data_IF_429220073296
#
_entry.id   IF_429220073296
#
_cell.length_a   1.000
_cell.length_b   1.000
_cell.length_c   1.000
_cell.angle_alpha   90.00
_cell.angle_beta   90.00
_cell.angle_gamma   90.00
#
_symmetry.space_group_name_H-M   'P 1'
#
loop_
_entity.id
_entity.type
_entity.pdbx_description
1 polymer ?
#
# COMPACT_ATOMS: atom_id res chain seq x y z
N UNK A 1 56.12 40.20 49.10
CA UNK A 1 57.33 39.09 48.74
C UNK A 1 56.40 38.26 47.73
N UNK A 2 57.15 38.51 46.27
CA UNK A 2 56.72 38.42 44.66
C UNK A 2 57.38 37.04 44.03
N UNK A 3 57.33 35.70 44.24
CA UNK A 3 58.35 34.81 43.05
C UNK A 3 57.89 34.99 41.66
N UNK A 4 58.87 35.21 41.57
CA UNK A 4 58.92 35.21 39.71
C UNK A 4 58.67 33.93 39.49
N UNK A 5 58.30 33.68 38.05
CA UNK A 5 57.54 32.68 37.21
C UNK A 5 58.43 32.68 36.39
N UNK A 6 59.51 32.04 36.07
CA UNK A 6 60.53 31.56 34.27
C UNK A 6 59.48 30.84 33.41
N UNK A 7 58.97 31.65 32.33
CA UNK A 7 58.41 31.36 30.75
C UNK A 7 59.08 30.21 30.42
N UNK A 8 59.08 29.15 29.86
CA UNK A 8 59.47 28.14 29.11
C UNK A 8 58.68 28.01 27.85
N UNK A 9 59.29 28.48 26.68
CA UNK A 9 58.76 28.11 25.30
C UNK A 9 58.88 26.68 25.37
N UNK A 10 57.69 26.05 24.34
CA UNK A 10 57.54 25.09 23.90
C UNK A 10 57.04 25.02 22.46
N UNK A 11 57.96 24.47 22.11
CA UNK A 11 57.72 24.14 20.74
C UNK A 11 56.26 23.38 20.35
N UNK A 12 54.85 23.74 19.50
CA UNK A 12 54.23 23.04 18.93
C UNK A 12 54.45 22.91 17.59
N UNK A 13 54.94 21.54 17.71
CA UNK A 13 54.57 20.60 15.95
C UNK A 13 52.90 20.52 15.76
N UNK A 14 52.89 21.23 14.74
CA UNK A 14 51.32 21.11 14.03
C UNK A 14 51.72 19.92 13.23
N UNK A 15 51.09 18.73 13.76
CA UNK A 15 50.49 18.05 12.66
C UNK A 15 49.04 18.52 11.74
N UNK A 16 49.07 18.39 10.81
CA UNK A 16 48.32 18.59 9.79
C UNK A 16 47.73 17.01 9.73
N UNK A 17 46.65 16.69 9.93
CA UNK A 17 45.57 15.46 10.00
C UNK A 17 44.73 15.67 8.85
N UNK A 18 45.21 15.49 8.11
CA UNK A 18 43.84 15.81 6.52
C UNK A 18 43.00 14.82 6.66
N UNK A 19 41.82 15.25 7.33
CA UNK A 19 40.90 14.36 7.15
C UNK A 19 40.20 14.41 5.26
N UNK A 20 40.76 13.70 5.09
CA UNK A 20 39.24 13.44 3.92
C UNK A 20 38.21 13.27 4.41
N UNK A 21 37.26 13.92 4.52
CA UNK A 21 35.95 13.72 4.34
C UNK A 21 35.54 13.04 2.77
N UNK A 22 35.45 11.84 3.07
CA UNK A 22 34.70 11.14 1.72
C UNK A 22 33.84 11.03 2.06
N UNK A 23 32.84 12.10 1.36
CA UNK A 23 31.41 12.26 0.74
C UNK A 23 30.82 11.52 0.47
N UNK A 24 30.45 9.77 1.55
CA UNK A 24 29.77 9.05 0.78
C UNK A 24 28.75 9.15 -0.75
N UNK A 25 28.78 9.02 -1.83
CA UNK A 25 28.05 9.48 -2.50
C UNK A 25 26.96 8.56 -2.82
N UNK A 26 26.00 8.89 -2.34
CA UNK A 26 24.83 8.10 -1.80
C UNK A 26 24.27 7.15 -2.61
N UNK A 27 24.20 7.81 -4.08
CA UNK A 27 23.85 7.37 -5.15
C UNK A 27 24.10 5.74 -5.73
N UNK A 28 25.81 5.93 -5.66
CA UNK A 28 26.26 4.19 -5.92
C UNK A 28 26.29 3.46 -5.16
N UNK A 29 26.09 3.32 -4.10
CA UNK A 29 25.58 2.13 -3.03
C UNK A 29 23.97 1.58 -3.62
N UNK A 30 22.89 2.37 -4.19
CA UNK A 30 22.12 1.29 -4.78
C UNK A 30 22.24 1.20 -5.95
N UNK A 31 23.17 1.15 -7.11
CA UNK A 31 23.16 0.49 -8.06
C UNK A 31 23.79 -1.04 -7.81
N UNK A 32 22.85 -1.84 -8.32
CA UNK A 32 23.43 -3.40 -8.53
C UNK A 32 22.81 -3.90 -6.63
N UNK A 33 22.24 -3.04 -6.11
CA UNK A 33 22.56 -3.57 -4.44
C UNK A 33 21.59 -4.72 -4.39
N UNK A 34 22.12 -5.79 -3.37
CA UNK A 34 21.04 -7.03 -3.22
C UNK A 34 20.23 -6.58 -2.24
N UNK A 35 20.52 -5.63 -1.49
CA UNK A 35 19.89 -5.39 -0.23
C UNK A 35 18.35 -3.70 -0.82
N UNK A 36 17.25 -4.49 -0.22
CA UNK A 36 15.99 -4.28 -1.02
C UNK A 36 15.10 -3.89 0.05
N UNK A 37 14.50 -2.61 0.13
CA UNK A 37 13.24 -2.44 0.53
C UNK A 37 12.06 -2.00 0.14
N UNK A 38 11.11 -2.98 0.82
CA UNK A 38 9.60 -3.12 -0.29
C UNK A 38 8.91 -1.94 1.26
N UNK A 39 7.87 -1.46 0.89
CA UNK A 39 6.60 -0.95 1.49
C UNK A 39 5.65 -1.55 1.38
N UNK A 40 4.48 -1.21 2.48
CA UNK A 40 3.39 -2.40 2.59
C UNK A 40 2.63 -1.70 2.98
N UNK A 41 1.26 -1.06 3.24
CA UNK A 41 0.32 -0.53 4.42
C UNK A 41 -0.46 -2.04 4.58
N UNK A 42 -0.61 -2.36 5.85
CA UNK A 42 -1.15 -3.09 6.79
C UNK A 42 -2.61 -3.05 6.56
N UNK A 43 -3.40 -4.29 5.90
CA UNK A 43 -4.64 -4.98 5.67
C UNK A 43 -4.73 -4.29 4.37
N UNK A 44 -4.64 -3.92 3.62
CA UNK A 44 -4.79 -3.83 2.02
C UNK A 44 -4.12 -4.91 1.41
N UNK A 45 -5.00 -5.97 1.56
CA UNK A 45 -4.71 -7.41 1.34
C UNK A 45 -4.07 -7.45 -0.21
N UNK A 46 -4.30 -6.86 -1.54
CA UNK A 46 -3.55 -7.07 -2.53
C UNK A 46 -2.13 -6.87 -2.59
N UNK A 47 -1.53 -5.47 -2.09
CA UNK A 47 -0.78 -4.89 -1.82
C UNK A 47 0.43 -6.28 -0.55
N UNK A 48 -0.62 -6.72 0.22
CA UNK A 48 0.30 -7.29 1.57
C UNK A 48 0.68 -8.23 0.60
N UNK A 49 -0.26 -9.34 -0.11
CA UNK A 49 -0.27 -10.34 -1.19
C UNK A 49 1.03 -10.03 -2.16
N UNK A 50 0.88 -9.45 -2.91
CA UNK A 50 1.92 -8.65 -3.74
C UNK A 50 3.52 -8.78 -3.11
N UNK A 51 3.46 -7.94 -1.90
CA UNK A 51 4.59 -7.88 -1.21
C UNK A 51 5.53 -8.67 -0.57
N UNK A 52 4.32 -10.21 -0.40
CA UNK A 52 5.01 -11.21 0.42
C UNK A 52 5.65 -12.18 -1.17
N UNK A 53 4.33 -11.75 -2.11
CA UNK A 53 5.16 -13.01 -3.26
C UNK A 53 6.54 -12.29 -3.89
N UNK A 54 6.85 -11.17 -3.59
CA UNK A 54 7.97 -10.50 -4.51
C UNK A 54 8.76 -10.66 -3.30
N UNK A 55 8.94 -10.45 -1.88
CA UNK A 55 9.67 -10.87 -0.84
C UNK A 55 10.43 -11.94 -0.89
N UNK A 56 9.47 -12.86 -1.86
CA UNK A 56 9.78 -14.65 -1.71
C UNK A 56 10.68 -14.59 -2.68
N UNK A 57 10.43 -13.82 -3.94
CA UNK A 57 10.94 -14.76 -5.18
C UNK A 57 12.03 -13.41 -5.43
N UNK A 58 12.29 -12.67 -4.84
CA UNK A 58 13.78 -11.50 -4.42
C UNK A 58 14.52 -12.12 -3.90
N UNK A 59 14.56 -13.09 -2.64
CA UNK A 59 15.05 -13.65 -1.80
C UNK A 59 15.33 -15.06 -2.39
N UNK A 60 14.85 -15.83 -2.89
CA UNK A 60 15.33 -16.67 -3.62
C UNK A 60 15.81 -16.49 -4.97
N UNK A 61 15.99 -15.22 -5.64
CA UNK A 61 16.86 -15.05 -6.37
C UNK A 61 18.63 -14.28 -6.01
N UNK A 62 18.53 -14.11 -4.06
CA UNK A 62 19.61 -14.13 -3.93
C UNK A 62 19.75 -12.67 -3.21
N UNK A 63 18.74 -11.99 -3.54
CA UNK A 63 18.53 -10.47 -2.57
C UNK A 63 18.30 -10.73 -1.04
N UNK A 64 18.43 -9.89 -0.23
CA UNK A 64 18.34 -9.81 1.10
C UNK A 64 16.88 -8.27 1.17
N UNK A 65 15.68 -8.80 1.10
CA UNK A 65 14.63 -8.24 0.97
C UNK A 65 14.04 -7.86 2.87
N UNK A 66 14.04 -6.27 2.61
CA UNK A 66 13.15 -5.80 4.05
C UNK A 66 11.71 -5.78 3.95
N UNK A 67 10.65 -5.39 4.60
CA UNK A 67 9.55 -4.68 4.52
C UNK A 67 9.22 -3.81 5.75
N UNK A 68 9.12 -2.94 5.09
CA UNK A 68 8.44 -1.30 6.25
C UNK A 68 6.99 -1.67 5.90
N UNK A 69 6.40 -1.61 6.84
CA UNK A 69 4.89 -1.62 7.32
C UNK A 69 4.61 0.19 7.24
N UNK A 70 4.23 0.59 7.12
CA UNK A 70 3.91 2.39 6.45
C UNK A 70 2.44 2.35 6.89
N UNK A 71 1.73 3.33 6.83
CA UNK A 71 0.56 4.20 5.65
C UNK A 71 1.07 4.64 5.12
N UNK A 72 0.07 4.78 4.33
CA UNK A 72 0.28 5.37 2.63
C UNK A 72 1.59 6.77 2.85
N UNK A 73 0.89 7.83 3.22
CA UNK A 73 1.53 8.61 3.79
C UNK A 73 3.12 8.89 3.23
N UNK A 74 3.27 8.11 4.93
CA UNK A 74 4.88 7.76 5.37
C UNK A 74 5.62 6.99 4.42
N UNK A 75 4.43 6.34 3.92
CA UNK A 75 5.26 5.30 3.21
C UNK A 75 5.45 6.42 1.20
N UNK A 76 4.89 6.90 0.94
CA UNK A 76 5.58 7.37 -0.21
C UNK A 76 6.36 8.53 0.01
N UNK A 77 6.29 9.36 1.21
CA UNK A 77 7.76 10.10 1.59
C UNK A 77 9.03 9.30 1.88
N UNK A 78 8.93 8.04 2.28
CA UNK A 78 10.07 7.02 2.65
C UNK A 78 10.51 6.59 1.23
N UNK A 79 9.62 6.69 0.06
CA UNK A 79 10.15 6.05 -1.40
C UNK A 79 10.83 7.54 -1.70
N UNK A 80 10.16 8.65 -1.48
CA UNK A 80 10.39 10.07 -2.19
C UNK A 80 11.73 10.34 -2.41
N UNK A 81 12.34 9.68 -0.46
CA UNK A 81 13.69 10.07 0.51
C UNK A 81 14.79 8.86 -0.28
N UNK A 82 13.77 7.81 -1.06
CA UNK A 82 15.00 6.88 -1.11
C UNK A 82 15.39 5.67 0.15
N UNK A 83 14.37 5.84 1.54
CA UNK A 83 14.01 4.85 2.29
C UNK A 83 13.42 3.62 2.03
N UNK A 84 12.66 3.79 1.18
CA UNK A 84 12.00 2.47 0.36
C UNK A 84 12.26 2.46 -0.68
N UNK A 85 12.29 1.08 -1.35
CA UNK A 85 12.76 1.09 -3.16
C UNK A 85 11.37 0.52 -3.93
N UNK A 86 10.51 -0.21 -3.22
CA UNK A 86 9.44 0.21 -3.89
C UNK A 86 8.31 -0.42 -3.40
N UNK A 87 7.25 0.01 -3.81
CA UNK A 87 5.47 -0.20 -3.48
C UNK A 87 4.95 -1.22 -4.71
N UNK A 88 4.15 -2.14 -3.99
CA UNK A 88 3.63 -2.85 -5.07
C UNK A 88 2.18 -2.23 -4.88
N UNK A 89 1.92 -1.70 -4.31
CA UNK A 89 0.22 -1.10 -4.51
C UNK A 89 -0.11 0.20 -4.49
N UNK A 90 0.25 0.77 -5.12
CA UNK A 90 0.15 1.97 -6.37
C UNK A 90 -1.18 2.16 -6.62
N UNK A 91 -2.31 2.46 -6.71
CA UNK A 91 -3.48 3.05 -7.18
C UNK A 91 -3.70 4.25 -8.09
N UNK A 92 -3.35 4.32 -9.48
CA UNK A 92 -3.55 5.62 -10.01
C UNK A 92 -4.42 4.89 -11.11
N UNK A 93 -5.22 6.23 -11.65
CA UNK A 93 -4.59 7.78 -11.43
C UNK A 93 -5.24 8.30 -9.96
N UNK A 94 -6.54 7.38 -9.87
CA UNK A 94 -7.65 8.66 -8.85
C UNK A 94 -7.37 8.20 -7.69
N UNK A 95 -7.05 6.98 -6.86
CA UNK A 95 -7.38 6.91 -5.55
C UNK A 95 -5.85 7.85 -5.28
N UNK A 96 -4.55 7.42 -5.17
CA UNK A 96 -3.16 8.15 -4.95
C UNK A 96 -3.06 9.23 -5.78
N UNK A 97 -3.99 9.71 -6.04
CA UNK A 97 -4.00 11.06 -7.13
C UNK A 97 -3.17 11.93 -5.80
N UNK A 98 -3.28 12.25 -4.95
CA UNK A 98 -2.56 13.08 -4.36
C UNK A 98 -1.09 13.04 -3.95
N UNK A 99 -0.77 11.78 -3.15
CA UNK A 99 0.78 11.36 -3.13
C UNK A 99 1.02 11.45 -4.76
N UNK A 100 0.66 11.20 -5.72
CA UNK A 100 1.58 11.22 -7.10
C UNK A 100 1.82 12.89 -7.48
N UNK A 101 0.61 13.30 -6.86
CA UNK A 101 1.01 14.98 -6.90
C UNK A 101 1.61 15.78 -6.92
N UNK A 102 1.96 14.97 -5.23
CA UNK A 102 3.11 15.52 -4.05
C UNK A 102 4.28 15.22 -4.69
N UNK A 103 4.32 13.63 -4.81
CA UNK A 103 5.76 12.58 -5.03
C UNK A 103 6.44 12.14 -6.40
N UNK A 104 5.31 12.45 -7.47
CA UNK A 104 5.70 11.50 -8.50
C UNK A 104 6.89 12.26 -9.32
N UNK A 105 7.33 13.13 -9.38
CA UNK A 105 8.76 13.91 -9.73
C UNK A 105 9.36 12.74 -9.43
N UNK A 106 9.78 12.20 -7.72
CA UNK A 106 11.03 11.56 -7.38
C UNK A 106 10.64 9.75 -7.53
N UNK A 107 9.53 9.63 -8.40
CA UNK A 107 8.95 8.29 -8.06
C UNK A 107 8.68 7.76 -9.74
N UNK A 108 9.11 6.61 -9.86
CA UNK A 108 9.22 5.84 -10.85
C UNK A 108 8.05 4.78 -11.06
N UNK A 109 7.11 4.56 -12.47
CA UNK A 109 6.34 3.72 -12.51
C UNK A 109 6.71 2.27 -13.74
N UNK A 110 7.42 1.03 -12.39
CA UNK A 110 7.33 0.03 -12.96
C UNK A 110 6.88 -0.61 -13.73
N UNK A 111 5.91 -0.66 -13.63
CA UNK A 111 4.98 -1.20 -14.14
C UNK A 111 3.38 -1.62 -13.52
N UNK A 112 2.30 -1.81 -14.17
CA UNK A 112 0.99 -2.02 -13.48
C UNK A 112 0.69 -3.67 -13.86
N UNK A 113 0.29 -3.97 -12.48
CA UNK A 113 0.24 -5.24 -12.10
C UNK A 113 -1.36 -5.75 -12.41
N UNK A 114 -2.17 -5.06 -11.77
CA UNK A 114 -3.95 -5.57 -11.98
C UNK A 114 -3.80 -4.64 -12.64
N UNK A 115 -4.87 -4.63 -13.48
CA UNK A 115 -5.00 -3.26 -14.56
C UNK A 115 -6.87 -2.82 -14.40
N UNK A 116 -7.07 -2.75 -13.13
CA UNK A 116 -9.00 -2.57 -12.87
C UNK A 116 -9.14 -2.66 -11.93
N UNK A 117 -9.16 -1.94 -10.79
CA UNK A 117 -9.48 -2.31 -9.28
C UNK A 117 -10.08 -0.70 -8.90
N UNK A 118 -11.55 -1.48 -9.21
CA UNK A 118 -12.66 -0.40 -8.58
C UNK A 118 -12.29 0.05 -6.75
N UNK A 119 -12.79 0.94 -6.21
CA UNK A 119 -13.63 1.49 -5.31
C UNK A 119 -14.74 1.39 -5.10
N UNK A 120 -15.21 1.00 -3.96
CA UNK A 120 -16.64 0.39 -3.68
C UNK A 120 -16.97 0.99 -2.50
N UNK A 121 -18.52 1.25 -2.05
CA UNK A 121 -19.14 0.92 -0.77
C UNK A 121 -20.18 -0.09 -0.73
N UNK A 122 -19.71 -0.92 0.09
CA UNK A 122 -20.56 -2.44 0.04
C UNK A 122 -21.35 -2.42 1.58
N UNK A 123 -22.13 -2.87 0.95
CA UNK A 123 -23.46 -3.90 2.30
C UNK A 123 -23.25 -5.11 2.26
N UNK A 124 -24.26 -5.38 3.30
CA UNK A 124 -24.83 -7.18 3.37
C UNK A 124 -25.74 -7.58 2.24
N UNK A 125 -25.53 -8.47 1.71
CA UNK A 125 -26.41 -9.17 0.55
C UNK A 125 -28.48 -9.06 1.64
N UNK A 126 -28.61 -9.11 2.43
CA UNK A 126 -29.81 -8.70 2.80
C UNK A 126 -30.18 -6.95 3.39
N UNK A 127 -29.30 -6.39 3.07
CA UNK A 127 -29.93 -4.61 2.95
C UNK A 127 -30.31 -4.42 1.84
N UNK A 128 -31.71 -3.73 2.16
CA UNK A 128 -32.31 -3.33 0.85
C UNK A 128 -31.54 -1.73 0.18
N UNK A 129 -30.41 -1.23 0.59
CA UNK A 129 -29.80 -0.39 -0.46
C UNK A 129 -29.80 -1.21 -1.37
N UNK A 130 -29.71 -0.99 -3.08
CA UNK A 130 -29.04 -1.16 -3.90
C UNK A 130 -28.28 0.15 -4.72
N UNK A 131 -27.91 1.38 -4.53
CA UNK A 131 -27.30 2.03 -4.86
C UNK A 131 -27.01 3.82 -3.89
N UNK A 132 -25.92 4.04 -4.22
CA UNK A 132 -25.51 4.90 -3.46
C UNK A 132 -26.93 6.27 -3.25
N UNK A 133 -27.69 6.28 -4.33
CA UNK A 133 -28.60 6.96 -4.00
C UNK A 133 -29.63 6.77 -2.73
N UNK A 134 -29.63 5.16 -2.47
CA UNK A 134 -30.73 5.31 -2.07
C UNK A 134 -29.87 5.19 -0.32
N UNK A 135 -28.85 5.97 -0.02
CA UNK A 135 -28.75 6.01 1.26
C UNK A 135 -29.68 7.49 2.16
N UNK A 136 -30.04 8.43 1.32
CA UNK A 136 -30.40 9.14 1.11
C UNK A 136 -31.69 9.70 1.98
N UNK A 137 -31.92 10.07 2.56
CA UNK A 137 -33.22 10.45 3.90
C UNK A 137 -32.93 9.02 5.04
N UNK A 138 -32.16 8.55 4.91
CA UNK A 138 -31.54 7.10 5.95
C UNK A 138 -30.38 6.79 6.83
N UNK A 139 -29.59 8.56 6.77
CA UNK A 139 -29.25 8.79 8.07
C UNK A 139 -29.52 8.11 9.05
N UNK A 140 -30.36 8.78 10.03
CA UNK A 140 -30.88 7.93 11.05
C UNK A 140 -30.66 6.40 11.22
N UNK A 141 -30.82 5.30 9.89
CA UNK A 141 -31.09 4.40 10.30
C UNK A 141 -29.44 3.41 10.37
N UNK A 142 -28.40 4.53 9.53
CA UNK A 142 -27.51 4.01 9.46
C UNK A 142 -26.14 4.64 10.25
N UNK A 143 -26.90 5.09 11.51
CA UNK A 143 -26.27 6.29 12.69
C UNK A 143 -25.70 7.01 11.95
N UNK A 144 -26.00 7.83 10.73
CA UNK A 144 -24.95 8.68 10.28
C UNK A 144 -23.57 8.43 9.73
N UNK A 145 -23.61 6.74 9.61
CA UNK A 145 -21.70 6.63 9.33
C UNK A 145 -22.03 5.61 8.08
N UNK A 146 -20.91 5.64 7.20
CA UNK A 146 -20.16 4.80 6.46
C UNK A 146 -18.77 4.26 7.43
N UNK A 147 -18.68 3.19 7.28
CA UNK A 147 -17.49 2.79 8.47
C UNK A 147 -16.11 2.95 7.33
N UNK A 148 -15.56 3.76 7.67
CA UNK A 148 -14.04 3.33 6.70
C UNK A 148 -12.78 2.62 7.17
N UNK A 149 -11.96 3.47 6.37
CA UNK A 149 -10.56 2.40 6.98
C UNK A 149 -9.42 3.62 7.50
N UNK A 150 -7.97 3.69 7.07
CA UNK A 150 -6.93 4.23 7.55
C UNK A 150 -7.18 5.80 6.58
N UNK A 151 -7.70 7.09 7.56
CA UNK A 151 -7.96 8.32 6.83
C UNK A 151 -7.05 9.09 6.42
N UNK A 152 -5.52 8.24 6.20
CA UNK A 152 -4.37 8.28 4.51
C UNK A 152 -4.70 7.67 3.64
N UNK A 153 -5.90 7.01 3.73
CA UNK A 153 -6.53 5.96 2.71
C UNK A 153 -6.96 7.11 0.96
N UNK A 154 -6.63 7.15 -0.18
CA UNK A 154 -7.22 7.23 -1.27
C UNK A 154 -9.07 7.22 -0.87
N UNK A 155 -9.45 6.11 -0.59
CA UNK A 155 -10.88 5.34 -0.28
C UNK A 155 -11.77 6.67 0.71
N UNK A 156 -10.82 6.72 1.35
CA UNK A 156 -11.55 7.62 2.48
C UNK A 156 -11.61 9.38 1.66
N UNK A 157 -10.77 9.64 1.35
CA UNK A 157 -10.75 10.81 0.50
C UNK A 157 -11.94 10.80 -0.03
N UNK A 158 -11.76 9.74 -1.28
CA UNK A 158 -13.24 9.62 -2.49
C UNK A 158 -14.39 9.15 -2.05
N UNK A 159 -14.12 9.04 -0.84
CA UNK A 159 -15.51 8.44 -0.37
C UNK A 159 -16.04 9.60 0.46
N UNK A 160 -15.57 10.30 1.10
CA UNK A 160 -15.61 11.83 2.00
C UNK A 160 -15.39 13.17 1.55
N UNK A 161 -15.13 13.24 0.70
CA UNK A 161 -14.88 14.38 -0.24
C UNK A 161 -15.73 14.59 -1.56
N UNK A 162 -15.31 13.24 -2.38
CA UNK A 162 -16.83 13.47 -3.92
C UNK A 162 -17.70 12.67 -3.84
N UNK A 163 -17.58 11.59 -3.07
CA UNK A 163 -19.01 10.75 -3.23
C UNK A 163 -20.13 11.48 -2.52
N UNK A 164 -19.82 11.30 -1.27
CA UNK A 164 -20.71 12.08 0.10
C UNK A 164 -21.36 13.35 -0.63
N UNK A 165 -21.13 14.38 -1.19
CA UNK A 165 -21.35 15.30 -1.89
C UNK A 165 -22.19 15.34 -2.75
N UNK A 166 -21.30 14.41 -4.16
CA UNK A 166 -21.72 14.30 -5.40
C UNK A 166 -23.62 13.73 -4.74
N UNK A 167 -23.73 12.88 -3.83
CA UNK A 167 -25.15 12.69 -3.83
C UNK A 167 -25.70 12.82 -2.69
N UNK A 168 -25.23 14.40 -2.46
CA UNK A 168 -26.02 15.45 -1.54
C UNK A 168 -26.06 14.33 0.45
N UNK A 169 -24.70 13.72 0.46
CA UNK A 169 -25.35 13.02 1.58
C UNK A 169 -24.46 13.57 2.98
N UNK A 170 -23.64 14.22 2.55
CA UNK A 170 -22.42 15.31 3.24
C UNK A 170 -22.98 15.82 4.69
N UNK A 171 -24.50 16.10 4.66
CA UNK A 171 -25.30 16.51 6.15
C UNK A 171 -25.73 14.99 6.50
N UNK A 172 -25.90 14.14 5.96
CA UNK A 172 -26.45 12.93 6.64
C UNK A 172 -25.38 11.71 7.18
N UNK A 173 -24.40 11.89 6.71
CA UNK A 173 -23.66 11.00 6.73
C UNK A 173 -22.00 11.39 7.11
N UNK A 174 -20.77 10.45 7.61
CA UNK A 174 -19.61 10.99 7.49
C UNK A 174 -18.58 9.21 7.13
N UNK A 175 -18.09 9.60 7.04
CA UNK A 175 -16.90 8.25 6.60
C UNK A 175 -16.29 8.43 7.66
N UNK A 176 -16.61 7.37 8.52
CA UNK A 176 -15.27 7.22 9.48
C UNK A 176 -13.96 6.41 9.43
N UNK A 177 -13.08 7.27 10.36
CA UNK A 177 -11.70 6.24 9.66
C UNK A 177 -11.50 5.36 11.12
N UNK A 178 -10.81 4.53 10.78
CA UNK A 178 -10.43 3.34 11.64
C UNK A 178 -9.12 2.86 11.10
N UNK A 179 -8.82 1.38 11.27
CA UNK A 179 -8.64 0.14 10.64
C UNK A 179 -8.88 -0.84 9.42
N UNK A 180 -8.13 -0.88 8.72
CA UNK A 180 -8.75 -1.67 7.86
C UNK A 180 -9.31 -3.02 8.58
N UNK A 181 -8.70 -3.38 9.30
CA UNK A 181 -9.11 -4.46 10.58
C UNK A 181 -10.20 -4.49 10.90
N UNK A 182 -10.05 -3.23 11.81
CA UNK A 182 -11.47 -2.67 12.45
C UNK A 182 -12.56 -2.37 11.93
N UNK A 183 -12.58 -2.19 10.53
CA UNK A 183 -13.64 -2.05 9.73
C UNK A 183 -14.13 -3.27 9.50
N UNK A 184 -13.47 -4.28 8.76
CA UNK A 184 -14.06 -5.75 9.08
C UNK A 184 -14.39 -6.77 10.13
N UNK A 185 -13.52 -6.12 10.76
CA UNK A 185 -14.39 -6.92 12.47
C UNK A 185 -16.11 -5.90 12.87
N UNK A 186 -16.07 -5.00 12.36
CA UNK A 186 -17.36 -4.16 12.15
C UNK A 186 -18.47 -5.14 11.52
N UNK A 187 -18.05 -5.02 10.25
CA UNK A 187 -18.61 -5.58 9.23
C UNK A 187 -19.57 -6.88 9.61
N UNK A 188 -17.90 -8.10 10.00
CA UNK A 188 -18.39 -9.18 10.33
C UNK A 188 -19.50 -9.21 11.44
N UNK A 189 -19.22 -8.60 12.62
CA UNK A 189 -19.82 -7.99 13.62
C UNK A 189 -21.69 -8.34 13.26
N UNK A 190 -21.81 -7.48 12.54
CA UNK A 190 -23.14 -6.66 12.21
C UNK A 190 -23.28 -7.77 10.95
N UNK A 191 -23.02 -8.30 10.39
CA UNK A 191 -23.41 -9.58 9.06
C UNK A 191 -24.13 -10.65 10.53
N UNK A 192 -23.08 -11.47 11.42
CA UNK A 192 -23.72 -11.93 12.37
C UNK A 192 -24.61 -11.76 13.58
N UNK A 193 -24.86 -10.59 13.18
CA UNK A 193 -26.12 -9.77 14.29
C UNK A 193 -27.36 -9.38 13.21
N UNK A 194 -27.10 -9.65 12.05
CA UNK A 194 -28.04 -9.11 10.64
C UNK A 194 -28.44 -7.65 11.36
N UNK A 195 -27.36 -6.87 11.11
CA UNK A 195 -28.03 -5.80 11.33
C UNK A 195 -27.28 -4.66 10.45
N UNK A 196 -27.69 -3.53 10.02
CA UNK A 196 -27.43 -2.55 9.13
C UNK A 196 -26.13 -2.44 9.42
N UNK A 197 -25.34 -2.16 7.93
CA UNK A 197 -24.03 -1.36 8.03
C UNK A 197 -23.96 -0.97 6.76
N UNK A 198 -22.88 -0.30 6.07
CA UNK A 198 -22.43 0.64 5.02
C UNK A 198 -21.07 0.48 5.74
N UNK A 199 -20.10 0.01 4.51
CA UNK A 199 -18.37 0.20 4.94
C UNK A 199 -18.03 0.72 3.21
N UNK A 200 -16.82 1.18 3.54
CA UNK A 200 -15.82 1.48 2.21
C UNK A 200 -15.34 0.05 1.69
N UNK A 201 -15.14 -0.60 0.58
CA UNK A 201 -13.93 -1.03 0.28
C UNK A 201 -13.76 -1.45 -1.20
N UNK A 202 -13.07 -2.01 -1.71
CA UNK A 202 -12.65 -2.49 -3.05
C UNK A 202 -12.77 -3.42 -3.42
N UNK A 203 -11.98 -3.48 -4.68
CA UNK A 203 -11.74 -5.01 -5.67
C UNK A 203 -10.44 -4.64 -6.09
N UNK A 204 -10.14 -5.98 -6.19
CA UNK A 204 -10.04 -7.23 -5.63
C UNK A 204 -10.35 -7.15 -4.48
N UNK A 205 -10.87 -7.76 -3.34
CA UNK A 205 -10.27 -7.58 -1.95
C UNK A 205 -11.19 -9.17 -1.57
N UNK A 206 -10.49 -10.24 -0.74
CA UNK A 206 -11.04 -11.18 0.18
C UNK A 206 -12.18 -11.35 0.87
N UNK A 207 -12.64 -10.33 1.37
CA UNK A 207 -14.00 -10.12 1.97
C UNK A 207 -15.05 -10.50 1.20
N UNK A 208 -15.16 -10.34 -0.01
CA UNK A 208 -16.39 -10.50 -1.31
C UNK A 208 -16.05 -11.99 -1.48
N UNK A 209 -15.30 -12.81 -0.72
CA UNK A 209 -15.42 -14.17 -1.07
C UNK A 209 -15.91 -14.69 0.51
N UNK A 210 -15.38 -14.19 1.22
CA UNK A 210 -15.78 -14.51 2.96
C UNK A 210 -16.76 -14.18 3.33
N UNK A 211 -17.79 -13.22 3.33
CA UNK A 211 -18.95 -12.03 3.64
C UNK A 211 -19.86 -12.30 2.45
N UNK A 212 -21.23 -12.47 2.77
CA UNK A 212 -22.02 -12.09 2.12
C UNK A 212 -22.46 -10.85 1.66
N UNK A 213 -21.97 -10.27 0.96
CA UNK A 213 -21.85 -8.54 0.72
C UNK A 213 -21.78 -8.27 -0.52
N UNK A 214 -22.57 -6.93 -1.17
CA UNK A 214 -22.48 -6.46 -1.56
C UNK A 214 -22.04 -5.42 -2.15
N UNK A 215 -21.48 -4.36 -3.62
CA UNK A 215 -21.44 -3.44 -4.16
C UNK A 215 -22.73 -2.65 -4.09
N UNK A 216 -22.80 -1.78 -3.59
CA UNK A 216 -23.63 -0.15 -4.08
C UNK A 216 -23.59 0.41 -5.14
N UNK A 217 -24.35 0.50 -6.50
CA UNK A 217 -24.53 1.05 -7.37
C UNK A 217 -23.74 2.52 -7.02
N UNK A 218 -23.14 3.37 -8.31
CA UNK A 218 -22.64 4.69 -8.25
C UNK A 218 -22.87 5.02 -9.69
N UNK A 219 -23.97 5.56 -10.17
CA UNK A 219 -24.38 5.94 -11.17
C UNK A 219 -24.05 7.29 -11.32
N UNK A 220 -23.81 8.40 -10.37
CA UNK A 220 -23.03 9.28 -10.66
C UNK A 220 -21.24 9.17 -10.86
N UNK A 221 -21.03 8.00 -10.71
CA UNK A 221 -19.61 7.48 -10.99
C UNK A 221 -18.48 8.38 -9.88
N UNK A 222 -18.99 8.79 -8.85
CA UNK A 222 -18.48 9.61 -7.82
C UNK A 222 -16.96 8.88 -6.78
N UNK A 223 -17.48 7.41 -6.90
CA UNK A 223 -15.93 6.87 -6.89
C UNK A 223 -15.17 7.13 -7.58
N UNK A 224 -15.22 7.38 -8.38
CA UNK A 224 -14.21 7.55 -10.04
C UNK A 224 -13.99 6.28 -10.62
N UNK A 225 -13.40 6.46 -11.46
CA UNK A 225 -12.96 4.90 -12.68
C UNK A 225 -12.35 4.38 -11.88
N UNK A 226 -12.37 2.77 -12.27
CA UNK A 226 -11.38 2.04 -12.11
C UNK A 226 -9.98 2.40 -12.52
N UNK A 227 -8.75 1.97 -10.90
CA UNK A 227 -7.35 2.45 -11.47
C UNK A 227 -6.73 1.40 -11.54
N UNK A 228 -5.77 1.30 -12.19
CA UNK A 228 -4.39 0.59 -12.21
C UNK A 228 -3.71 0.58 -10.49
N UNK A 229 -3.57 -0.94 -10.75
CA UNK A 229 -2.25 -1.37 -9.55
C UNK A 229 -1.03 -1.42 -10.21
N UNK A 230 -0.49 -0.34 -9.62
CA UNK A 230 0.96 -0.43 -10.16
C UNK A 230 1.95 -0.68 -8.89
N UNK A 231 3.12 -0.79 -9.46
CA UNK A 231 4.45 -1.53 -8.76
C UNK A 231 5.03 0.18 -8.88
N UNK A 232 5.11 0.73 -8.26
CA UNK A 232 6.26 1.92 -8.36
C UNK A 232 7.33 2.05 -7.06
N UNK A 233 8.35 2.42 -7.91
CA UNK A 233 9.73 2.76 -7.22
C UNK A 233 10.28 4.00 -6.68
N UNK A 234 11.17 4.45 -6.26
CA UNK A 234 11.69 5.57 -6.02
C UNK A 234 12.30 5.51 -7.16
N UNK A 235 12.85 7.28 -7.69
CA UNK A 235 13.60 7.61 -8.02
C UNK A 235 14.92 7.10 -8.38
N UNK A 236 15.12 6.91 -9.87
CA UNK A 236 16.19 5.83 -10.74
C UNK A 236 16.34 4.08 -10.72
N UNK A 237 14.98 3.69 -9.66
CA UNK A 237 14.70 2.11 -9.60
C UNK A 237 15.35 1.77 -10.59
N UNK A 238 14.71 1.85 -11.80
CA UNK A 238 14.94 1.03 -12.97
C UNK A 238 16.55 0.90 -13.64
N UNK A 239 17.02 1.92 -13.28
CA UNK A 239 18.69 2.13 -13.51
C UNK A 239 19.34 1.71 -12.55
N UNK A 240 19.28 1.65 -11.06
CA UNK A 240 19.68 1.01 -10.53
C UNK A 240 19.46 -0.57 -10.05
N UNK A 241 18.32 -0.82 -10.94
CA UNK A 241 17.88 -2.32 -10.43
C UNK A 241 17.40 -2.54 -11.78
N UNK A 242 18.10 -2.80 -12.92
CA UNK A 242 17.80 -3.02 -14.10
C UNK A 242 17.15 -4.69 -14.64
N UNK A 243 17.19 -5.41 -13.34
CA UNK A 243 16.72 -6.57 -13.73
C UNK A 243 15.63 -7.50 -13.12
N UNK A 244 15.21 -5.99 -12.07
CA UNK A 244 14.36 -6.38 -10.68
C UNK A 244 13.14 -5.15 -11.19
N UNK A 245 13.56 -4.36 -12.33
CA UNK A 245 12.60 -3.63 -12.65
C UNK A 245 12.38 -4.42 -14.02
N UNK A 246 12.89 -5.30 -15.09
CA UNK A 246 12.61 -6.08 -15.86
C UNK A 246 11.40 -7.14 -15.57
N UNK A 247 11.62 -7.93 -14.17
CA UNK A 247 11.06 -8.66 -14.03
C UNK A 247 9.68 -7.77 -13.33
N UNK A 248 9.44 -7.00 -12.92
CA UNK A 248 8.32 -6.18 -12.16
C UNK A 248 7.46 -5.58 -13.46
N UNK A 249 7.95 -5.53 -14.52
CA UNK A 249 7.38 -5.17 -15.57
C UNK A 249 6.32 -6.19 -16.61
N UNK A 250 7.26 -7.43 -16.35
CA UNK A 250 6.06 -8.28 -16.54
C UNK A 250 5.37 -9.10 -15.79
N UNK A 251 5.54 -8.40 -13.72
CA UNK A 251 4.35 -8.70 -13.22
C UNK A 251 2.95 -8.35 -13.87
N UNK A 252 2.32 -9.97 -13.63
CA UNK A 252 0.92 -9.51 -13.27
C UNK A 252 -0.62 -10.61 -13.24
N UNK A 253 -1.25 -10.23 -12.13
CA UNK A 253 -1.94 -11.04 -11.77
C UNK A 253 -3.57 -10.91 -11.73
N UNK A 254 -4.37 -12.02 -12.16
CA UNK A 254 -5.98 -11.81 -12.19
C UNK A 254 -6.38 -12.44 -11.58
N UNK A 255 -7.43 -11.72 -11.02
CA UNK A 255 -9.07 -12.31 -10.45
C UNK A 255 -8.64 -13.72 -9.48
N UNK A 256 -8.75 -14.63 -10.22
CA UNK A 256 -8.19 -15.80 -9.64
C UNK A 256 -6.88 -16.57 -9.00
N UNK A 257 -5.65 -15.70 -9.54
CA UNK A 257 -4.31 -15.85 -8.93
C UNK A 257 -4.30 -15.46 -7.42
N UNK A 258 -4.97 -13.79 -7.71
CA UNK A 258 -4.53 -13.06 -6.28
C UNK A 258 -5.56 -13.41 -5.26
N UNK A 259 -6.66 -13.90 -5.99
CA UNK A 259 -7.76 -14.04 -4.84
C UNK A 259 -7.23 -15.40 -4.44
N UNK A 260 -6.50 -16.14 -5.13
CA UNK A 260 -6.00 -17.62 -4.13
C UNK A 260 -5.17 -17.36 -3.31
N UNK A 261 -3.94 -16.46 -3.44
CA UNK A 261 -2.73 -16.12 -2.60
C UNK A 261 -3.47 -15.61 -1.50
N UNK A 262 -4.49 -14.00 -1.74
CA UNK A 262 -5.25 -13.96 -0.43
C UNK A 262 -5.84 -14.49 0.39
N UNK A 263 -6.61 -15.61 -0.42
CA UNK A 263 -7.18 -16.51 0.74
C UNK A 263 -6.43 -17.77 1.58
N UNK A 264 -5.38 -17.71 0.88
CA UNK A 264 -4.42 -18.53 1.91
C UNK A 264 -3.28 -17.46 2.75
N UNK A 265 -3.53 -16.69 2.25
CA UNK A 265 -3.01 -15.72 3.36
C UNK A 265 -3.88 -15.38 4.78
N UNK A 266 -5.25 -14.82 4.40
CA UNK A 266 -6.31 -14.54 5.38
C UNK A 266 -6.89 -15.67 5.94
N UNK A 267 -7.05 -16.75 5.43
CA UNK A 267 -7.55 -17.78 6.12
C UNK A 267 -6.95 -19.05 6.59
N UNK A 268 -5.56 -19.72 5.51
CA UNK A 268 -5.18 -21.15 6.01
C UNK A 268 -4.00 -20.77 6.77
N UNK A 269 -3.19 -19.98 6.72
CA UNK A 269 -2.17 -19.57 7.20
C UNK A 269 -1.66 -18.09 7.56
N UNK A 270 -3.13 -17.53 8.27
CA UNK A 270 -3.18 -16.29 8.69
C UNK A 270 -1.98 -15.73 9.50
N UNK A 271 -1.09 -14.89 9.16
CA UNK A 271 -0.04 -14.38 10.16
C UNK A 271 1.12 -14.90 9.61
N UNK A 272 1.03 -15.77 8.38
CA UNK A 272 2.58 -16.68 8.24
C UNK A 272 2.22 -16.66 6.87
N UNK A 273 2.72 -15.26 6.11
CA UNK A 273 2.97 -14.83 4.73
C UNK A 273 3.78 -15.52 3.88
N UNK A 274 4.97 -15.80 4.20
CA UNK A 274 5.87 -16.62 3.64
C UNK A 274 5.58 -18.16 3.35
N UNK A 275 4.47 -18.76 4.34
CA UNK A 275 4.15 -20.09 4.44
C UNK A 275 2.85 -20.01 3.06
N UNK A 276 2.31 -19.26 3.56
CA UNK A 276 1.42 -18.79 1.80
C UNK A 276 1.80 -18.72 0.44
N UNK A 277 2.90 -18.21 0.61
CA UNK A 277 3.31 -18.02 -0.88
C UNK A 277 4.06 -18.68 -1.28
N UNK A 278 4.78 -20.01 -0.17
CA UNK A 278 5.09 -21.39 -0.61
C UNK A 278 4.45 -21.87 -1.13
N UNK A 279 3.50 -22.24 -0.65
CA UNK A 279 1.74 -23.29 -1.07
C UNK A 279 1.43 -22.91 -2.32
N UNK A 280 0.79 -21.20 -2.61
CA UNK A 280 0.57 -20.79 -3.53
C UNK A 280 1.66 -20.83 -4.52
N UNK A 281 2.88 -20.47 -4.44
CA UNK A 281 3.94 -21.28 -5.81
C UNK A 281 3.84 -22.76 -6.26
N UNK A 282 3.64 -23.67 -5.40
CA UNK A 282 4.00 -24.51 -5.19
C UNK A 282 2.58 -25.23 -6.53
N UNK A 283 1.36 -24.74 -6.18
CA UNK A 283 -0.06 -24.54 -6.81
C UNK A 283 0.06 -24.11 -7.91
N UNK A 284 1.41 -23.09 -8.67
CA UNK A 284 1.04 -22.70 -9.59
C UNK A 284 2.25 -22.45 -10.12
N UNK A 285 2.90 -23.87 -10.85
CA UNK A 285 4.16 -23.71 -11.16
C UNK A 285 4.33 -23.13 -12.41
N UNK A 286 5.51 -22.67 -12.52
CA UNK A 286 5.99 -21.82 -13.56
C UNK A 286 5.69 -20.38 -13.73
N UNK A 287 4.60 -20.08 -12.32
CA UNK A 287 4.19 -18.28 -12.05
C UNK A 287 5.79 -17.60 -12.25
N UNK A 288 6.42 -18.19 -11.39
CA UNK A 288 7.86 -17.16 -10.79
C UNK A 288 8.29 -17.51 -12.21
N UNK A 289 9.40 -18.42 -12.94
CA UNK A 289 9.75 -18.31 -13.83
C UNK A 289 9.13 -17.54 -15.55
N UNK A 290 8.04 -17.21 -15.41
CA UNK A 290 6.80 -16.54 -16.41
C UNK A 290 7.45 -15.02 -16.10
N UNK A 291 7.96 -15.16 -14.52
CA UNK A 291 8.13 -13.17 -14.17
C UNK A 291 9.66 -13.28 -14.39
N UNK A 292 10.61 -13.76 -14.36
CA UNK A 292 12.19 -13.91 -13.99
C UNK A 292 12.74 -14.60 -14.78
N UNK A 293 12.31 -15.07 -15.79
CA UNK A 293 13.03 -15.97 -16.80
C UNK A 293 13.33 -15.59 -17.81
#
# INVERSE_FOLDING_TARGET
MRPKFKVLAAAAMALALGATASACNSSDDKKNSKDLTLGVVSGWSEGEAATALWKKMLTDKGYKVSVKQLDAGPLYAGMAQGDVDLYLDSWLPNTHEDYWKQYGDKLEKVGVWYPSAPLTIAVPNYSPLHSLADLKGKGSQYGGKIIGIEKSSGLYRVSQEKMLPAYGLDKEYTVTTSSTAAMLAELQKAISAHKDIVVTLWRPHWAYSKFPIRDLQDPKGAMGKPDGVYTVGRKDFGKDQPQVAGWLKKFKMDDKQLGSLEDLMENQYKGKPDQAVDAWLKANPGFEKSMTG
#
